data_IF_146381974212
#
_entry.id   IF_146381974212
#
_cell.length_a   1.000
_cell.length_b   1.000
_cell.length_c   1.000
_cell.angle_alpha   90.00
_cell.angle_beta   90.00
_cell.angle_gamma   90.00
#
_symmetry.space_group_name_H-M   'P 1'
#
loop_
_entity.id
_entity.type
_entity.pdbx_description
1 polymer ?
#
# COMPACT_ATOMS: atom_id res chain seq x y z
N UNK A 1 2.66 -5.91 11.75
CA UNK A 1 2.16 -4.49 12.54
C UNK A 1 3.76 -4.60 13.62
N UNK A 2 4.67 -6.11 13.76
CA UNK A 2 5.80 -5.61 13.97
C UNK A 2 6.54 -4.71 13.32
N UNK A 3 6.81 -4.74 11.85
CA UNK A 3 7.20 -4.03 10.96
C UNK A 3 6.51 -2.44 10.82
N UNK A 4 5.63 -2.02 11.05
CA UNK A 4 4.77 -0.85 11.00
C UNK A 4 5.03 -0.01 11.94
N UNK A 5 5.52 -0.37 13.68
CA UNK A 5 6.24 0.43 14.19
C UNK A 5 8.18 0.74 13.96
N UNK A 6 8.53 -0.51 14.17
CA UNK A 6 9.67 0.02 12.94
C UNK A 6 9.78 1.11 11.86
N UNK A 7 8.86 0.98 10.80
CA UNK A 7 8.57 1.94 10.09
C UNK A 7 8.32 3.50 10.45
N UNK A 8 7.04 3.35 11.80
CA UNK A 8 7.05 4.38 12.32
C UNK A 8 8.04 5.11 13.22
N UNK A 9 9.45 4.36 13.96
CA UNK A 9 10.74 4.48 13.98
C UNK A 9 11.48 5.19 13.49
N UNK A 10 11.59 5.14 11.78
CA UNK A 10 12.23 5.36 10.98
C UNK A 10 11.34 6.68 10.04
N UNK A 11 10.59 6.90 10.32
CA UNK A 11 10.22 8.28 9.94
C UNK A 11 9.76 9.21 11.21
N UNK A 12 10.16 8.56 12.04
CA UNK A 12 10.65 9.60 13.77
C UNK A 12 11.99 10.00 13.84
N UNK A 13 12.65 9.56 13.13
CA UNK A 13 13.79 10.16 12.72
C UNK A 13 13.95 10.98 11.65
N UNK A 14 13.16 10.81 10.61
CA UNK A 14 13.32 11.73 9.56
C UNK A 14 12.34 13.01 9.92
N UNK A 15 11.30 12.67 10.77
CA UNK A 15 10.92 14.19 11.55
C UNK A 15 12.10 15.09 12.27
N UNK A 16 12.90 14.01 12.69
CA UNK A 16 13.35 15.10 13.68
C UNK A 16 14.77 16.13 12.68
N UNK A 17 14.80 15.14 11.10
CA UNK A 17 15.85 16.07 10.73
C UNK A 17 14.86 17.13 8.90
N UNK A 18 13.66 17.31 9.76
CA UNK A 18 12.65 18.40 9.43
C UNK A 18 12.85 17.95 7.54
N UNK A 19 12.89 16.60 7.31
CA UNK A 19 13.31 16.42 5.49
C UNK A 19 11.98 16.77 4.73
N UNK A 20 12.14 17.23 3.82
CA UNK A 20 11.01 18.13 3.11
C UNK A 20 10.36 17.18 1.58
N UNK A 21 11.76 16.60 1.02
CA UNK A 21 11.27 15.10 -0.02
C UNK A 21 11.95 14.03 0.84
N UNK A 22 10.49 13.11 0.14
CA UNK A 22 10.89 11.45 0.66
C UNK A 22 10.57 10.58 -0.72
N UNK A 23 11.66 9.84 -0.30
CA UNK A 23 11.67 8.55 -1.61
C UNK A 23 11.07 7.24 -1.22
N UNK A 24 10.27 6.90 -1.40
CA UNK A 24 9.32 5.49 -1.00
C UNK A 24 9.75 4.48 -2.43
N UNK A 25 10.39 3.19 -2.25
CA UNK A 25 10.46 1.87 -3.29
C UNK A 25 9.38 1.15 -2.46
N UNK A 26 8.60 1.03 -3.69
CA UNK A 26 7.68 0.16 -4.11
C UNK A 26 7.71 -0.96 -5.15
N UNK A 27 9.17 -1.34 -5.40
CA UNK A 27 8.95 -1.57 -6.96
C UNK A 27 9.24 -3.49 -6.34
N UNK A 28 9.29 -3.85 -5.87
CA UNK A 28 8.81 -5.38 -5.53
C UNK A 28 8.09 -5.77 -4.74
N UNK A 29 7.28 -4.53 -4.14
CA UNK A 29 5.88 -4.75 -2.88
C UNK A 29 4.87 -4.83 -3.65
N UNK A 30 4.17 -6.15 -3.77
CA UNK A 30 2.94 -6.64 -4.16
C UNK A 30 1.82 -5.95 -3.26
N UNK A 31 1.93 -5.37 -2.09
CA UNK A 31 0.83 -4.79 -1.38
C UNK A 31 1.15 -5.94 0.20
N UNK A 32 0.07 -5.80 0.39
CA UNK A 32 -0.41 -6.75 1.82
C UNK A 32 -1.49 -6.33 2.83
N UNK A 33 -1.75 -5.74 4.02
CA UNK A 33 -2.47 -5.40 5.00
C UNK A 33 -3.51 -3.93 4.66
N UNK A 34 -4.29 -3.98 4.68
CA UNK A 34 -4.99 -2.42 4.41
C UNK A 34 -4.71 -1.67 5.71
N UNK A 35 -4.59 -2.25 6.84
CA UNK A 35 -4.20 -1.45 8.20
C UNK A 35 -2.71 -0.68 7.72
N UNK A 36 -1.46 -1.82 7.78
CA UNK A 36 -0.35 -1.27 7.24
C UNK A 36 -0.32 -0.09 5.83
N UNK A 37 -0.62 0.00 4.98
CA UNK A 37 -1.29 1.27 4.37
C UNK A 37 -1.94 2.20 5.17
N UNK A 38 -3.00 1.75 5.77
CA UNK A 38 -3.46 3.29 6.40
C UNK A 38 -2.43 3.80 7.17
N UNK A 39 -1.74 2.96 8.35
CA UNK A 39 -0.08 3.24 9.19
C UNK A 39 0.17 4.17 8.44
N UNK A 40 1.09 3.80 7.25
CA UNK A 40 2.09 4.81 6.48
C UNK A 40 1.57 5.66 6.19
N UNK A 41 0.45 5.53 5.38
CA UNK A 41 -0.12 7.00 4.90
C UNK A 41 -0.17 7.61 5.67
N UNK A 42 -0.80 8.00 7.09
CA UNK A 42 -0.82 8.49 8.14
C UNK A 42 0.01 9.23 8.42
N UNK A 43 1.57 8.64 8.13
CA UNK A 43 2.63 9.05 8.62
C UNK A 43 3.09 10.29 7.78
N UNK A 44 2.51 10.20 6.20
CA UNK A 44 3.34 11.18 5.24
C UNK A 44 2.20 12.12 5.20
N UNK A 45 0.83 11.78 5.69
CA UNK A 45 -0.20 12.70 5.01
C UNK A 45 -0.19 13.96 6.47
N UNK A 46 -0.39 15.78 4.96
CA UNK A 46 -0.59 16.57 6.21
C UNK A 46 -1.19 17.01 6.80
N UNK A 47 -1.46 17.50 8.00
CA UNK A 47 -2.76 17.93 8.83
C UNK A 47 -3.38 16.63 9.43
N UNK A 48 -2.86 15.59 9.57
CA UNK A 48 -3.10 14.10 10.36
C UNK A 48 -4.22 14.65 11.35
N UNK A 49 -5.44 13.73 11.16
CA UNK A 49 -6.37 13.79 11.60
C UNK A 49 -7.14 12.63 11.43
N UNK A 50 -8.13 11.81 12.82
CA UNK A 50 -9.07 10.90 12.74
C UNK A 50 -10.21 11.11 11.78
N UNK A 51 -10.24 12.62 11.68
CA UNK A 51 -11.54 12.92 10.73
C UNK A 51 -11.19 13.36 9.39
N UNK A 52 -10.25 12.64 8.85
CA UNK A 52 -9.56 12.71 7.62
C UNK A 52 -9.63 11.37 7.10
N UNK A 53 -10.51 11.40 5.60
CA UNK A 53 -10.69 10.12 5.24
C UNK A 53 -9.35 9.71 4.43
N UNK A 54 -8.87 8.45 4.49
CA UNK A 54 -7.96 7.97 3.65
C UNK A 54 -8.90 7.09 2.19
N UNK A 55 -9.58 6.75 2.34
CA UNK A 55 -10.18 5.67 1.69
C UNK A 55 -11.47 5.86 2.05
N UNK A 56 -12.26 5.58 0.50
CA UNK A 56 -13.55 4.96 0.87
C UNK A 56 -14.11 3.58 0.28
N UNK A 57 -14.69 2.48 0.72
CA UNK A 57 -15.09 0.96 0.44
C UNK A 57 -16.17 0.72 -0.44
N UNK A 58 -16.40 0.44 -1.44
CA UNK A 58 -17.30 -0.50 -1.70
C UNK A 58 -17.61 -1.95 -1.96
N UNK A 59 -18.42 -2.49 -1.45
CA UNK A 59 -18.45 -4.23 -0.97
C UNK A 59 -19.44 -4.84 -2.53
N UNK A 60 -19.42 -5.79 -2.44
CA UNK A 60 -20.31 -6.33 -3.09
C UNK A 60 -21.58 -6.29 -2.00
N UNK A 61 -22.53 -6.63 -3.22
CA UNK A 61 -24.30 -7.00 -2.70
C UNK A 61 -24.13 -7.27 -1.12
N UNK A 62 -23.63 -8.94 -1.41
CA UNK A 62 -23.94 -9.55 -0.03
C UNK A 62 -23.26 -9.00 1.23
N UNK A 63 -22.39 -8.35 1.03
CA UNK A 63 -21.37 -7.59 2.18
C UNK A 63 -22.14 -6.65 2.18
N UNK A 64 -22.18 -5.32 1.52
CA UNK A 64 -22.95 -4.30 1.71
C UNK A 64 -24.71 -4.46 2.28
N UNK A 65 -25.05 -5.51 2.23
CA UNK A 65 -26.15 -5.78 3.23
C UNK A 65 -26.25 -6.22 4.19
N UNK A 66 -25.21 -7.09 4.47
CA UNK A 66 -24.43 -7.53 5.71
C UNK A 66 -24.50 -6.36 6.93
N UNK A 67 -23.45 -5.26 5.93
CA UNK A 67 -22.96 -3.87 6.82
C UNK A 67 -24.26 -3.37 7.23
N UNK A 68 -25.31 -3.35 6.40
CA UNK A 68 -26.04 -2.11 6.67
C UNK A 68 -27.40 -3.17 7.36
N UNK A 69 -26.90 -4.29 7.50
CA UNK A 69 -27.85 -4.95 8.68
C UNK A 69 -28.56 -4.46 10.31
N UNK A 70 -29.84 -4.36 10.49
CA UNK A 70 -29.86 -4.00 12.15
C UNK A 70 -28.60 -4.77 13.09
N UNK A 71 -28.54 -6.26 13.40
CA UNK A 71 -27.33 -7.12 13.59
C UNK A 71 -26.22 -6.47 13.75
N UNK A 72 -25.92 -6.30 12.33
CA UNK A 72 -24.44 -5.23 12.28
C UNK A 72 -24.27 -3.93 12.89
N UNK A 73 -25.03 -3.08 12.80
CA UNK A 73 -25.07 -1.73 13.43
C UNK A 73 -25.51 -2.35 14.85
N UNK A 74 -26.02 -3.31 15.15
CA UNK A 74 -26.40 -3.17 16.96
C UNK A 74 -24.65 -3.57 17.60
N UNK A 75 -24.42 -4.77 16.73
CA UNK A 75 -23.17 -5.35 17.51
C UNK A 75 -21.92 -4.23 17.35
N UNK A 76 -21.87 -3.75 16.39
CA UNK A 76 -21.08 -2.72 15.89
C UNK A 76 -20.58 -1.08 15.54
N UNK A 77 -21.79 -0.18 16.51
CA UNK A 77 -22.69 1.02 17.04
C UNK A 77 -21.51 1.93 16.13
N UNK A 78 -20.61 1.75 16.44
CA UNK A 78 -19.11 2.79 16.09
C UNK A 78 -18.02 2.29 14.85
N UNK A 79 -18.37 1.06 14.06
CA UNK A 79 -17.50 0.99 13.21
C UNK A 79 -18.44 1.88 11.84
N UNK A 80 -17.33 1.82 10.94
CA UNK A 80 -17.98 2.59 9.64
C UNK A 80 -17.10 1.80 7.99
N UNK A 81 -17.51 0.13 8.12
CA UNK A 81 -16.81 -0.17 7.16
C UNK A 81 -16.92 0.21 5.29
N UNK A 82 -17.21 1.05 5.70
CA UNK A 82 -17.44 1.65 4.33
C UNK A 82 -16.30 2.87 3.86
N UNK A 83 -15.81 3.11 4.88
CA UNK A 83 -14.29 4.31 4.88
C UNK A 83 -13.71 4.16 5.89
N UNK A 84 -12.19 4.36 5.25
CA UNK A 84 -11.15 3.96 6.78
C UNK A 84 -10.94 5.74 6.70
N UNK A 85 -10.42 6.38 7.95
CA UNK A 85 -9.34 7.44 8.06
C UNK A 85 -8.33 6.71 8.67
N UNK A 86 -7.30 8.31 8.31
CA UNK A 86 -5.93 8.06 9.16
C UNK A 86 -6.18 7.77 10.30
N UNK A 87 -5.03 7.40 10.47
CA UNK A 87 -4.86 6.89 11.83
C UNK A 87 -3.77 7.75 12.79
N UNK A 88 -4.24 7.88 14.17
CA UNK A 88 -3.16 8.68 15.09
C UNK A 88 -2.72 8.43 15.62
N UNK A 89 -2.80 6.63 16.04
CA UNK A 89 -2.36 5.49 16.49
C UNK A 89 -1.83 4.47 15.76
N UNK A 90 -0.61 3.69 15.77
CA UNK A 90 -0.35 2.18 15.74
C UNK A 90 -1.02 1.47 16.59
N UNK A 91 -2.01 0.51 17.00
CA UNK A 91 -2.45 -0.06 17.39
C UNK A 91 -2.24 -1.50 17.22
N UNK A 92 -1.71 -2.52 18.21
CA UNK A 92 -1.30 -3.75 18.84
C UNK A 92 -2.08 -4.66 18.54
N UNK A 93 -2.07 -5.45 18.04
CA UNK A 93 -3.43 -6.65 17.88
C UNK A 93 -3.24 -7.42 19.96
N UNK A 94 -4.59 -7.89 20.05
CA UNK A 94 -4.76 -8.80 21.01
C UNK A 94 -3.46 -10.12 21.65
N UNK A 95 -2.89 -9.79 22.27
CA UNK A 95 -3.49 -9.52 23.81
C UNK A 95 -2.69 -8.10 24.04
N UNK A 96 -2.16 -7.51 23.19
CA UNK A 96 -1.39 -6.12 23.55
C UNK A 96 -2.18 -5.46 22.92
N UNK A 97 -2.73 -4.39 23.86
CA UNK A 97 -3.89 -3.23 23.65
C UNK A 97 -2.76 -1.68 23.72
N UNK A 98 -1.44 -2.06 23.23
CA UNK A 98 -0.41 -0.78 23.22
C UNK A 98 -0.93 0.19 22.54
N UNK A 99 -1.03 1.20 22.03
CA UNK A 99 -0.82 2.09 21.53
C UNK A 99 0.03 2.90 20.88
N UNK A 100 0.22 3.17 19.69
CA UNK A 100 1.73 4.11 19.63
C UNK A 100 1.21 5.36 19.09
N UNK A 101 1.59 6.86 19.49
CA UNK A 101 1.69 7.37 18.32
C UNK A 101 1.74 7.33 16.93
N UNK A 102 1.36 7.71 15.50
CA UNK A 102 1.80 8.11 14.40
C UNK A 102 2.93 9.10 14.17
N UNK A 103 4.33 8.92 14.37
CA UNK A 103 5.58 9.92 13.52
C UNK A 103 4.80 10.39 12.57
N UNK A 104 4.18 11.41 12.47
CA UNK A 104 3.83 11.91 11.16
C UNK A 104 4.96 13.38 10.59
N UNK A 105 5.20 13.48 9.31
CA UNK A 105 5.94 14.65 8.79
C UNK A 105 5.23 14.89 7.57
N UNK A 106 4.22 14.63 7.20
CA UNK A 106 3.43 15.43 6.28
C UNK A 106 3.49 16.65 5.91
N UNK A 107 3.71 17.52 6.97
CA UNK A 107 3.52 19.08 7.09
C UNK A 107 5.05 19.62 6.94
N UNK A 108 5.88 18.80 6.67
CA UNK A 108 7.27 19.32 6.34
C UNK A 108 7.69 18.53 4.85
N UNK A 109 6.65 17.76 4.31
CA UNK A 109 6.80 17.33 2.58
C UNK A 109 6.51 18.28 1.76
N UNK A 110 7.13 18.37 0.56
CA UNK A 110 6.82 19.21 -0.50
C UNK A 110 6.19 18.17 -1.04
N UNK A 111 6.40 16.60 -1.49
CA UNK A 111 6.76 16.04 -2.20
C UNK A 111 6.77 14.55 -1.66
N UNK A 112 5.94 13.44 -2.66
CA UNK A 112 6.79 12.21 -1.92
C UNK A 112 7.34 11.81 -3.54
N UNK A 113 8.08 10.67 -3.81
CA UNK A 113 8.30 10.37 -4.73
C UNK A 113 8.18 8.58 -4.78
N UNK A 114 7.66 7.74 -5.39
CA UNK A 114 7.31 6.63 -5.30
C UNK A 114 8.43 5.90 -6.70
N UNK A 115 9.09 4.77 -6.24
CA UNK A 115 10.12 4.27 -7.09
C UNK A 115 9.15 2.78 -7.15
N UNK A 116 8.31 2.51 -8.28
CA UNK A 116 6.83 1.70 -9.02
C UNK A 116 7.64 0.78 -10.04
N UNK A 117 7.13 -0.93 -10.15
CA UNK A 117 7.79 -1.43 -10.89
C UNK A 117 6.09 -2.45 -11.00
N UNK A 118 6.34 -3.02 -12.09
CA UNK A 118 5.23 -3.99 -12.26
C UNK A 118 4.66 -5.35 -11.56
N UNK A 119 5.50 -5.33 -10.40
CA UNK A 119 4.92 -5.86 -8.83
C UNK A 119 4.70 -4.99 -8.10
N UNK A 120 4.64 -3.77 -8.26
CA UNK A 120 3.98 -2.76 -7.38
C UNK A 120 2.17 -3.09 -7.38
N UNK A 121 1.69 -3.29 -6.24
CA UNK A 121 0.43 -3.70 -6.29
C UNK A 121 -0.58 -3.66 -4.97
N UNK A 122 -2.25 -3.29 -5.26
CA UNK A 122 -2.68 -3.62 -3.87
C UNK A 122 -2.49 -2.65 -2.72
N UNK A 123 -2.38 -2.90 -1.60
CA UNK A 123 -1.97 -1.98 -0.66
C UNK A 123 -0.69 -0.99 -0.79
N UNK A 124 0.30 -1.42 -1.61
CA UNK A 124 0.82 -0.58 -2.20
C UNK A 124 0.34 0.95 -3.20
N UNK A 125 -0.15 0.32 -3.86
CA UNK A 125 -1.15 1.23 -4.80
C UNK A 125 -2.43 2.21 -3.76
N UNK A 126 -2.70 1.40 -2.94
CA UNK A 126 -3.90 2.23 -1.91
C UNK A 126 -2.92 3.35 -1.04
N UNK A 127 -1.94 2.66 -0.48
CA UNK A 127 -1.08 4.36 -0.16
C UNK A 127 -1.21 5.44 -1.30
N UNK A 128 -0.68 5.33 -1.97
CA UNK A 128 -0.36 6.11 -3.91
C UNK A 128 -1.47 6.65 -3.84
N UNK A 129 -2.52 5.81 -4.11
CA UNK A 129 -4.28 6.42 -4.10
C UNK A 129 -4.71 7.23 -3.14
N UNK A 130 -3.97 6.92 -1.74
CA UNK A 130 -4.89 7.55 -1.22
C UNK A 130 -4.19 8.90 -0.79
N UNK A 131 -2.93 8.77 -0.38
CA UNK A 131 -1.86 10.37 -0.26
C UNK A 131 -2.20 11.41 -1.63
N UNK A 132 -2.46 10.60 -2.96
CA UNK A 132 -2.27 11.74 -4.34
C UNK A 132 -3.61 12.70 -4.17
N UNK A 133 -4.78 12.89 -3.06
CA UNK A 133 -5.65 13.96 -2.58
C UNK A 133 -4.66 15.36 -1.97
N UNK A 134 -3.69 14.79 -1.78
CA UNK A 134 -3.17 15.63 -0.28
C UNK A 134 -1.81 16.32 -0.41
N UNK A 135 -0.83 15.21 -1.15
CA UNK A 135 0.03 15.90 -1.58
C UNK A 135 0.95 15.08 -3.00
N UNK A 136 1.79 16.42 -3.55
CA UNK A 136 2.32 15.71 -5.17
C UNK A 136 2.65 14.58 -4.95
N UNK A 137 2.35 13.62 -5.57
CA UNK A 137 2.80 11.86 -5.71
C UNK A 137 3.44 11.91 -6.41
N UNK A 138 4.73 11.44 -7.18
CA UNK A 138 5.67 11.43 -8.43
C UNK A 138 6.25 10.15 -8.42
N UNK A 139 5.91 9.80 -9.14
CA UNK A 139 6.04 7.79 -9.56
C UNK A 139 7.04 8.25 -10.43
N UNK A 140 8.48 6.89 -10.47
CA UNK A 140 9.28 6.86 -10.81
C UNK A 140 9.23 5.43 -11.42
N UNK A 141 10.01 4.70 -12.30
CA UNK A 141 9.92 3.09 -12.77
C UNK A 141 8.94 2.67 -13.77
N UNK A 142 8.43 1.96 -13.67
CA UNK A 142 7.24 1.07 -14.49
C UNK A 142 5.75 1.48 -13.85
N UNK A 143 4.81 0.94 -14.69
CA UNK A 143 3.12 1.07 -14.56
C UNK A 143 2.74 -0.36 -13.93
N UNK A 144 2.37 0.37 -12.29
CA UNK A 144 1.99 -0.70 -11.61
C UNK A 144 1.13 -1.57 -11.65
N UNK A 145 0.46 -2.69 -11.42
CA UNK A 145 -0.27 -3.74 -11.66
C UNK A 145 -1.80 -3.07 -11.44
N UNK A 146 -2.48 -2.40 -11.06
CA UNK A 146 -3.91 -1.88 -10.93
C UNK A 146 -4.29 -2.74 -10.01
N UNK A 147 -4.10 -3.42 -9.25
CA UNK A 147 -4.98 -3.93 -8.36
C UNK A 147 -5.68 -3.10 -7.05
N UNK A 148 -6.96 -2.22 -7.86
CA UNK A 148 -7.95 -1.54 -6.41
C UNK A 148 -8.76 -2.46 -6.75
N UNK A 149 -8.73 -3.21 -5.73
CA UNK A 149 -9.50 -4.60 -5.32
C UNK A 149 -9.03 -4.96 -4.06
N UNK A 150 -9.91 -5.61 -3.22
CA UNK A 150 -9.67 -6.50 -2.05
C UNK A 150 -10.39 -7.71 -1.75
N UNK A 151 -9.66 -8.57 -1.36
CA UNK A 151 -10.30 -9.80 -0.85
C UNK A 151 -10.50 -9.69 0.89
N UNK A 152 -11.43 -10.80 0.80
CA UNK A 152 -11.59 -11.43 2.58
C UNK A 152 -11.58 -12.81 2.60
N UNK A 153 -10.94 -12.85 3.58
CA UNK A 153 -10.56 -14.95 3.59
C UNK A 153 -11.72 -15.59 4.35
N UNK A 154 -12.15 -16.66 3.50
CA UNK A 154 -12.95 -17.59 3.72
C UNK A 154 -12.37 -19.09 4.24
N UNK A 155 -12.60 -19.30 5.20
CA UNK A 155 -12.28 -21.21 5.84
C UNK A 155 -12.84 -21.32 6.62
N UNK A 156 -12.75 -22.64 6.69
CA UNK A 156 -13.74 -23.48 7.68
C UNK A 156 -12.94 -23.52 9.21
N UNK A 157 -13.39 -22.87 10.15
CA UNK A 157 -13.24 -22.48 11.57
C UNK A 157 -13.04 -23.39 12.29
N UNK A 158 -14.38 -24.11 12.02
CA UNK A 158 -14.94 -25.10 12.69
C UNK A 158 -14.37 -26.74 12.28
N UNK A 159 -13.83 -27.45 11.42
CA UNK A 159 -12.83 -28.01 11.11
C UNK A 159 -11.34 -27.90 10.96
N UNK A 160 -10.64 -28.25 11.63
CA UNK A 160 -9.25 -27.75 11.78
C UNK A 160 -8.75 -29.05 10.92
N UNK A 161 -9.16 -29.84 10.31
CA UNK A 161 -8.83 -30.65 9.33
C UNK A 161 -9.21 -30.43 7.71
N UNK A 162 -9.41 -29.39 7.92
CA UNK A 162 -10.07 -29.17 6.65
C UNK A 162 -8.71 -27.41 6.38
N UNK A 163 -7.61 -27.78 5.25
CA UNK A 163 -6.60 -26.73 5.16
C UNK A 163 -6.94 -25.74 3.99
N UNK A 164 -8.46 -25.80 3.31
CA UNK A 164 -8.52 -24.97 1.92
C UNK A 164 -9.45 -23.85 2.90
N UNK A 165 -9.09 -22.43 2.24
CA UNK A 165 -9.31 -21.14 2.21
C UNK A 165 -9.86 -20.64 0.97
N UNK A 166 -10.67 -20.22 0.67
CA UNK A 166 -11.32 -18.85 -0.64
C UNK A 166 -10.77 -17.71 -0.34
N UNK A 167 -10.41 -16.41 -1.12
CA UNK A 167 -9.58 -15.36 -1.07
C UNK A 167 -11.07 -15.03 -2.29
N UNK A 168 -12.01 -14.62 -2.17
CA UNK A 168 -12.78 -14.06 -3.13
C UNK A 168 -12.23 -12.43 -3.23
N UNK A 169 -12.55 -11.64 -4.37
CA UNK A 169 -12.76 -10.42 -4.27
C UNK A 169 -13.84 -9.73 -4.22
N UNK A 170 -14.21 -9.19 -3.00
CA UNK A 170 -15.29 -8.49 -2.23
C UNK A 170 -15.49 -7.05 -2.49
N UNK A 171 -14.57 -6.37 -2.28
CA UNK A 171 -14.59 -4.80 -2.61
C UNK A 171 -13.81 -3.90 -3.28
N UNK A 172 -14.06 -2.81 -3.68
CA UNK A 172 -13.27 -1.86 -4.31
C UNK A 172 -12.90 -0.51 -3.23
N UNK A 173 -11.59 -0.25 -3.60
CA UNK A 173 -11.61 0.93 -2.69
C UNK A 173 -11.19 2.08 -3.35
N UNK A 174 -11.30 3.07 -3.11
CA UNK A 174 -11.30 4.60 -3.69
C UNK A 174 -10.64 5.76 -2.62
N UNK A 175 -9.84 6.56 -3.25
CA UNK A 175 -9.39 7.77 -2.36
C UNK A 175 -11.00 8.62 -1.58
N UNK A 176 -10.51 10.13 -0.97
CA UNK A 176 -11.43 10.43 -0.69
C UNK A 176 -12.14 11.43 -1.95
N UNK A 177 -11.44 11.56 -2.88
CA UNK A 177 -12.51 12.23 -4.14
C UNK A 177 -12.70 11.25 -4.79
N UNK A 178 -12.64 9.71 -4.11
CA UNK A 178 -13.54 8.86 -5.32
C UNK A 178 -13.06 8.32 -6.23
N UNK A 179 -11.65 8.40 -6.44
CA UNK A 179 -10.98 8.17 -7.73
C UNK A 179 -10.54 6.41 -7.36
N UNK A 180 -11.00 5.61 -8.12
CA UNK A 180 -9.70 4.31 -8.16
C UNK A 180 -9.97 3.99 -9.47
N UNK A 181 -9.43 5.35 -10.99
CA UNK A 181 -9.44 4.47 -12.09
C UNK A 181 -8.05 4.25 -12.36
N UNK A 182 -7.16 3.41 -11.46
CA UNK A 182 -6.05 2.93 -12.00
C UNK A 182 -6.26 1.03 -11.98
N UNK A 183 -7.36 0.75 -12.92
CA UNK A 183 -7.28 -0.69 -13.27
C UNK A 183 -6.21 -1.23 -14.01
N UNK A 184 -5.65 -0.41 -14.49
CA UNK A 184 -4.32 -0.88 -15.74
C UNK A 184 -3.08 -0.15 -15.27
N UNK A 185 -2.86 0.27 -13.44
CA UNK A 185 -1.91 0.16 -12.99
C UNK A 185 -1.63 1.69 -13.13
N UNK A 186 -0.84 2.57 -12.02
CA UNK A 186 -0.62 3.89 -12.43
C UNK A 186 0.34 4.02 -13.27
N UNK A 187 0.73 4.45 -14.11
CA UNK A 187 1.30 4.89 -14.71
C UNK A 187 2.53 5.86 -14.57
N UNK A 188 4.01 6.02 -14.86
CA UNK A 188 4.85 6.89 -13.88
C UNK A 188 5.08 7.70 -15.00
N UNK A 189 5.69 8.96 -13.97
CA UNK A 189 5.69 10.37 -14.38
C UNK A 189 7.00 10.05 -15.36
N UNK A 190 7.84 9.12 -14.85
CA UNK A 190 8.70 9.18 -15.46
C UNK A 190 9.43 7.53 -15.66
N UNK A 191 9.01 7.22 -16.52
CA UNK A 191 9.37 5.21 -17.33
C UNK A 191 10.74 5.06 -17.17
N UNK A 192 11.45 4.47 -16.36
CA UNK A 192 12.56 4.22 -16.00
C UNK A 192 12.79 2.52 -16.05
N UNK A 193 13.42 2.33 -16.67
CA UNK A 193 13.46 0.25 -16.35
C UNK A 193 14.48 0.44 -15.34
N UNK A 194 14.05 -1.00 -14.34
CA UNK A 194 14.72 -1.35 -13.50
C UNK A 194 16.35 -1.33 -13.71
N UNK A 195 17.06 -1.46 -12.79
CA UNK A 195 18.50 -1.30 -12.39
C UNK A 195 19.19 -2.47 -11.82
N UNK A 196 19.05 -3.40 -12.62
CA UNK A 196 20.13 -5.03 -11.73
C UNK A 196 21.41 -4.68 -11.50
N UNK A 197 22.03 -3.71 -11.91
CA UNK A 197 23.38 -3.13 -11.61
C UNK A 197 23.87 -2.73 -10.56
N UNK A 198 23.12 -2.31 -9.98
CA UNK A 198 23.16 -1.35 -8.70
C UNK A 198 22.77 -1.96 -7.50
N UNK A 199 22.99 -1.91 -5.92
CA UNK A 199 22.55 -2.39 -5.27
C UNK A 199 20.82 -1.00 -4.70
N UNK A 200 20.06 -1.52 -4.34
CA UNK A 200 18.52 -0.67 -3.78
C UNK A 200 19.41 0.05 -2.49
N UNK A 201 19.34 1.46 -3.09
CA UNK A 201 19.51 2.65 -1.83
C UNK A 201 20.68 2.99 -2.24
N UNK A 202 21.74 2.77 -3.38
CA UNK A 202 23.00 2.88 -4.17
C UNK A 202 22.21 4.33 -4.95
N UNK A 203 23.05 5.81 -4.78
CA UNK A 203 22.60 6.76 -5.66
C UNK A 203 23.15 7.18 -7.06
N UNK A 204 23.53 6.06 -7.59
CA UNK A 204 23.90 5.79 -8.98
C UNK A 204 22.81 4.92 -9.67
N UNK A 205 21.92 4.06 -8.98
CA UNK A 205 20.85 3.18 -9.47
C UNK A 205 19.67 4.57 -10.11
N UNK A 206 19.38 3.61 -10.86
CA UNK A 206 18.43 4.31 -11.89
C UNK A 206 17.28 4.88 -11.56
N UNK A 207 16.66 4.60 -11.02
CA UNK A 207 15.36 4.63 -10.38
C UNK A 207 15.67 6.07 -9.61
N UNK A 208 16.45 5.80 -8.14
CA UNK A 208 16.46 6.60 -7.19
C UNK A 208 17.67 7.54 -7.83
N UNK A 209 18.30 7.36 -8.98
CA UNK A 209 19.15 8.56 -8.83
C UNK A 209 18.43 9.80 -9.85
N UNK A 210 17.22 9.02 -10.36
CA UNK A 210 16.08 10.14 -11.44
C UNK A 210 15.67 10.71 -9.96
N UNK A 211 15.02 10.29 -8.81
CA UNK A 211 14.20 11.09 -7.79
C UNK A 211 15.31 11.86 -7.29
N UNK A 212 16.16 12.08 -6.96
CA UNK A 212 17.68 12.54 -6.76
C UNK A 212 17.80 13.66 -7.55
N UNK A 213 18.02 13.46 -8.50
CA UNK A 213 17.94 14.61 -9.87
C UNK A 213 16.79 15.72 -9.83
N UNK A 214 15.35 15.18 -9.59
CA UNK A 214 14.29 15.94 -9.57
C UNK A 214 14.39 16.62 -8.02
N UNK A 215 14.62 16.21 -7.30
CA UNK A 215 15.10 17.05 -5.42
C UNK A 215 15.83 17.97 -5.76
N UNK A 216 17.08 17.43 -6.57
CA UNK A 216 18.24 18.82 -6.17
C UNK A 216 18.49 19.42 -7.57
N UNK A 217 17.33 19.38 -8.85
CA UNK A 217 18.06 20.31 -9.77
C UNK A 217 19.19 19.69 -10.48
N UNK A 218 19.85 18.74 -10.08
CA UNK A 218 21.18 18.86 -10.45
C UNK A 218 21.05 17.24 -11.26
N UNK A 219 21.31 17.48 -12.80
CA UNK A 219 21.61 16.19 -13.52
C UNK A 219 22.30 15.27 -13.25
N UNK A 220 21.92 14.12 -12.64
CA UNK A 220 22.96 13.20 -12.21
C UNK A 220 23.33 12.59 -13.68
N UNK A 221 24.66 12.31 -13.76
CA UNK A 221 25.52 11.99 -15.06
C UNK A 221 24.19 10.30 -15.40
N UNK A 222 23.75 10.34 -16.21
CA UNK A 222 22.50 8.94 -16.65
C UNK A 222 23.67 7.96 -17.05
N UNK A 223 23.24 6.89 -16.08
CA UNK A 223 24.29 6.02 -16.27
C UNK A 223 24.20 5.58 -17.55
N UNK A 224 25.09 5.60 -18.78
CA UNK A 224 24.48 5.43 -20.53
C UNK A 224 23.42 4.89 -21.02
N UNK A 225 22.80 5.42 -21.77
CA UNK A 225 21.30 4.32 -22.15
C UNK A 225 21.91 3.38 -22.74
N UNK A 226 21.87 1.88 -22.05
CA UNK A 226 22.17 0.99 -22.85
C UNK A 226 21.08 0.81 -23.59
N UNK A 227 21.33 0.75 -25.16
CA UNK A 227 20.37 0.12 -26.08
C UNK A 227 19.32 -0.35 -25.43
N UNK A 228 17.99 0.56 -26.14
CA UNK A 228 16.75 -0.39 -25.65
C UNK A 228 16.84 -2.05 -26.07
N UNK A 229 17.36 -2.76 -25.27
CA UNK A 229 16.96 -4.12 -26.01
C UNK A 229 15.55 -4.62 -25.43
N UNK A 230 14.25 -4.24 -25.80
CA UNK A 230 13.22 -4.94 -25.19
C UNK A 230 13.31 -6.41 -25.75
N UNK A 231 14.08 -7.10 -24.45
CA UNK A 231 14.03 -8.07 -24.49
C UNK A 231 12.78 -8.52 -23.17
N UNK A 232 11.62 -9.04 -24.21
CA UNK A 232 10.44 -9.06 -23.25
C UNK A 232 10.70 -10.29 -22.80
N UNK A 233 10.69 -10.32 -21.89
CA UNK A 233 11.08 -11.19 -20.49
C UNK A 233 9.92 -11.41 -20.05
N UNK A 234 8.67 -10.14 -20.30
CA UNK A 234 7.34 -10.82 -20.43
C UNK A 234 6.57 -12.39 -21.21
N UNK A 235 7.93 -12.47 -22.04
CA UNK A 235 7.58 -13.36 -23.01
C UNK A 235 8.29 -14.91 -22.54
N UNK A 236 9.13 -14.84 -21.65
CA UNK A 236 10.27 -16.19 -21.53
C UNK A 236 9.02 -17.15 -20.20
N UNK A 237 8.22 -16.56 -19.47
CA UNK A 237 7.40 -17.29 -18.40
C UNK A 237 6.20 -16.80 -18.55
N UNK A 238 5.64 -17.63 -19.45
CA UNK A 238 4.04 -17.47 -19.21
C UNK A 238 3.56 -18.11 -18.16
N UNK A 239 2.61 -16.59 -17.85
CA UNK A 239 2.59 -16.81 -16.45
C UNK A 239 0.97 -17.56 -16.85
N UNK A 240 0.92 -18.83 -16.88
CA UNK A 240 -0.07 -19.60 -17.08
C UNK A 240 -0.59 -19.15 -15.26
N UNK A 241 -1.76 -18.33 -16.18
CA UNK A 241 -2.74 -18.52 -14.60
C UNK A 241 -3.28 -19.94 -14.04
N UNK A 242 -2.38 -20.96 -13.78
CA UNK A 242 -2.39 -21.78 -12.96
C UNK A 242 -2.82 -21.40 -11.50
N UNK A 243 -3.99 -21.37 -11.41
CA UNK A 243 -4.77 -20.94 -9.75
C UNK A 243 -3.60 -21.30 -9.02
N UNK A 244 -3.13 -20.56 -8.30
CA UNK A 244 -2.54 -20.38 -7.54
C UNK A 244 -3.12 -20.47 -5.91
N UNK A 245 -3.95 -21.74 -5.92
CA UNK A 245 -4.38 -21.54 -4.20
C UNK A 245 -2.94 -21.23 -3.72
N UNK A 246 -3.61 -20.55 -2.51
CA UNK A 246 -2.83 -20.29 -1.26
C UNK A 246 -2.49 -21.30 -0.30
N UNK A 247 -2.34 -22.28 -0.17
CA UNK A 247 -2.46 -23.18 0.91
C UNK A 247 -2.04 -22.07 1.80
N UNK A 248 -2.66 -21.31 2.53
CA UNK A 248 -2.16 -21.17 4.37
C UNK A 248 -2.57 -22.09 5.42
N UNK A 249 -1.29 -22.37 5.60
CA UNK A 249 -1.03 -22.80 6.89
C UNK A 249 -1.52 -22.58 8.44
N UNK A 250 -2.39 -23.04 9.12
CA UNK A 250 -3.36 -22.29 10.00
C UNK A 250 -2.83 -21.57 10.95
N UNK A 251 -1.21 -20.86 10.87
CA UNK A 251 -0.92 -20.07 12.03
C UNK A 251 -0.75 -18.70 11.37
N UNK A 252 -1.64 -18.51 10.15
CA UNK A 252 -2.41 -16.61 9.82
C UNK A 252 -3.38 -16.10 10.17
N UNK A 253 -4.42 -17.24 11.02
CA UNK A 253 -5.78 -16.78 11.08
C UNK A 253 -5.84 -15.65 11.89
N UNK A 254 -4.94 -15.52 12.96
CA UNK A 254 -4.80 -14.59 14.06
C UNK A 254 -5.19 -13.19 13.74
N UNK A 255 -4.61 -12.76 12.61
CA UNK A 255 -4.36 -11.38 11.84
C UNK A 255 -5.88 -11.35 11.14
N UNK A 256 -6.72 -11.56 10.87
CA UNK A 256 -7.52 -10.91 9.76
C UNK A 256 -8.82 -10.77 10.50
N UNK A 257 -8.97 -11.70 11.68
CA UNK A 257 -10.43 -11.63 12.16
C UNK A 257 -9.97 -10.69 13.18
N UNK A 258 -9.79 -10.39 13.93
CA UNK A 258 -10.08 -8.76 14.61
C UNK A 258 -10.77 -7.55 14.32
N UNK A 259 -11.28 -7.82 13.69
CA UNK A 259 -12.55 -6.79 12.86
C UNK A 259 -13.43 -6.90 13.89
N UNK A 260 -13.95 -8.45 14.28
CA UNK A 260 -14.99 -9.02 14.69
C UNK A 260 -15.23 -9.12 16.18
N UNK A 261 -14.10 -8.62 17.21
CA UNK A 261 -14.48 -8.92 18.95
C UNK A 261 -14.48 -7.75 19.07
#
# INVERSE_FOLDING_TARGET
MKYDLELNAAIGQFKQQNITDLVVDLRYNHGGMMSSAINFASMLVPNLSTNKVFSYTEYNRNYTDYFNSSSFKSNYPNENPFSDNFATTIDLPSPKTDKFPVQNIGNSLQRIYFLTGDGTASASEMVINGLKPFLPCILIGDTTVGKNVGSTLINDEKNTKNQWAFMPIVLRYFNKDRQSDFTKGFVPNYYIEDDFKHQLGDINEGLLAKAISQITGVAQASAAKAPIVHQSWKKALPYKAEHHFLIVKNKATDLYINRTK
#
